data_IF_572188361499
#
_entry.id   IF_572188361499
#
_cell.length_a   1.000
_cell.length_b   1.000
_cell.length_c   1.000
_cell.angle_alpha   90.00
_cell.angle_beta   90.00
_cell.angle_gamma   90.00
#
_symmetry.space_group_name_H-M   'P 1'
#
loop_
_entity.id
_entity.type
_entity.pdbx_description
1 polymer ?
#
# COMPACT_ATOMS: atom_id res chain seq x y z
N UNK A 1 -2.61 -13.20 14.04
CA UNK A 1 -3.26 -11.78 13.09
C UNK A 1 -3.58 -11.14 14.31
N UNK A 2 -3.16 -10.14 14.73
CA UNK A 2 -3.17 -9.91 16.14
C UNK A 2 -4.50 -9.25 16.75
N UNK A 3 -5.17 -9.23 15.74
CA UNK A 3 -6.57 -9.28 16.45
C UNK A 3 -7.69 -7.74 16.33
N UNK A 4 -6.73 -6.63 15.84
CA UNK A 4 -6.61 -5.16 16.03
C UNK A 4 -7.87 -4.94 15.52
N UNK A 5 -8.79 -5.67 14.85
CA UNK A 5 -9.85 -5.23 13.21
C UNK A 5 -11.02 -4.28 13.53
N UNK A 6 -11.42 -4.36 14.90
CA UNK A 6 -12.58 -3.88 15.44
C UNK A 6 -12.12 -2.39 15.90
N UNK A 7 -11.00 -2.31 16.94
CA UNK A 7 -10.18 -1.45 17.17
C UNK A 7 -10.28 -0.27 16.39
N UNK A 8 -9.35 -0.84 14.69
CA UNK A 8 -8.35 -0.16 13.87
C UNK A 8 -10.31 1.03 13.46
N UNK A 9 -11.72 -0.27 13.27
CA UNK A 9 -12.64 0.87 13.14
C UNK A 9 -13.06 1.36 14.10
N UNK A 10 -13.26 1.46 15.22
CA UNK A 10 -14.10 2.02 15.83
C UNK A 10 -13.27 3.49 16.79
N UNK A 11 -12.02 2.87 16.56
CA UNK A 11 -10.91 3.94 17.54
C UNK A 11 -10.25 5.01 16.09
N UNK A 12 -10.60 6.24 15.73
CA UNK A 12 -9.68 6.75 15.15
C UNK A 12 -8.42 7.63 15.01
N UNK A 13 -8.22 7.40 16.56
CA UNK A 13 -6.48 7.66 16.85
C UNK A 13 -5.89 6.53 16.92
N UNK A 14 -6.09 5.34 17.35
CA UNK A 14 -5.47 4.30 16.85
C UNK A 14 -5.29 3.86 15.87
N UNK A 15 -6.25 4.03 15.09
CA UNK A 15 -6.39 3.82 13.22
C UNK A 15 -5.44 4.79 12.77
N UNK A 16 -5.40 6.43 13.09
CA UNK A 16 -4.24 7.37 12.58
C UNK A 16 -2.80 6.46 12.83
N UNK A 17 -2.98 6.78 14.46
CA UNK A 17 -1.40 5.94 14.28
C UNK A 17 -0.66 4.58 13.74
N UNK A 18 -1.88 3.63 13.26
CA UNK A 18 -1.23 2.64 12.40
C UNK A 18 -1.21 3.21 11.06
N UNK A 19 -1.90 4.32 11.29
CA UNK A 19 -1.53 5.16 9.25
C UNK A 19 -0.12 5.87 9.10
N UNK A 20 0.52 6.03 10.82
CA UNK A 20 1.74 6.41 10.72
C UNK A 20 2.57 5.71 10.43
N UNK A 21 2.49 4.15 10.77
CA UNK A 21 3.30 2.97 10.59
C UNK A 21 3.39 2.54 8.74
N UNK A 22 1.97 2.63 8.46
CA UNK A 22 2.27 2.44 6.95
C UNK A 22 2.36 3.52 6.16
N UNK A 23 2.60 4.83 6.35
CA UNK A 23 3.17 5.82 6.20
C UNK A 23 4.65 5.74 5.66
N UNK A 24 5.40 4.83 6.52
CA UNK A 24 6.74 4.30 6.22
C UNK A 24 7.01 3.92 4.84
N UNK A 25 5.98 3.06 4.33
CA UNK A 25 6.44 2.50 2.85
C UNK A 25 6.47 4.09 2.05
N UNK A 26 5.74 4.84 2.53
CA UNK A 26 6.14 6.65 1.53
C UNK A 26 6.98 7.36 1.57
N UNK A 27 7.91 7.16 2.41
CA UNK A 27 9.16 7.98 2.80
C UNK A 27 10.78 7.67 2.11
N UNK A 28 11.49 8.40 1.56
CA UNK A 28 12.75 8.11 1.24
C UNK A 28 13.60 6.45 2.02
N UNK A 29 14.19 5.62 1.30
CA UNK A 29 14.68 4.39 2.07
C UNK A 29 15.58 4.58 3.34
N UNK A 30 16.69 5.84 2.44
CA UNK A 30 17.81 6.06 3.69
C UNK A 30 16.94 6.68 5.01
N UNK A 31 15.79 7.42 4.70
CA UNK A 31 15.54 8.07 6.07
C UNK A 31 14.57 6.85 7.04
N UNK A 32 13.73 5.67 6.81
CA UNK A 32 13.06 4.77 7.19
C UNK A 32 13.88 4.28 8.47
N UNK A 33 15.16 3.77 8.64
CA UNK A 33 15.54 3.65 9.70
C UNK A 33 16.02 4.14 10.87
N UNK A 34 15.71 5.82 10.73
CA UNK A 34 15.85 6.84 11.35
C UNK A 34 14.39 7.24 11.62
N UNK A 35 13.43 7.56 11.15
CA UNK A 35 12.13 7.68 11.36
C UNK A 35 11.00 6.47 12.22
N UNK A 36 11.74 5.56 12.35
CA UNK A 36 10.91 4.47 12.60
C UNK A 36 11.20 4.22 14.40
N UNK A 37 12.18 4.39 14.89
CA UNK A 37 12.51 4.92 16.20
C UNK A 37 11.79 5.71 17.00
N UNK A 38 11.98 7.16 15.90
CA UNK A 38 11.36 8.32 16.35
C UNK A 38 9.81 8.33 16.74
N UNK A 39 9.68 7.59 15.66
CA UNK A 39 8.12 7.43 15.94
C UNK A 39 7.52 6.06 16.82
N UNK A 40 7.95 5.50 17.12
CA UNK A 40 7.90 4.73 18.38
C UNK A 40 8.03 4.82 19.37
N UNK A 41 8.99 6.19 19.92
CA UNK A 41 9.00 7.06 21.13
C UNK A 41 7.77 7.65 21.45
N UNK A 42 6.84 7.90 20.16
CA UNK A 42 5.45 8.75 20.54
C UNK A 42 4.67 7.71 21.39
N UNK A 43 4.65 6.34 20.62
CA UNK A 43 3.86 5.31 21.06
C UNK A 43 3.91 4.89 22.44
N UNK A 44 2.48 4.63 23.04
CA UNK A 44 2.18 4.02 24.40
C UNK A 44 2.37 2.58 24.40
N UNK A 45 2.40 1.82 25.98
CA UNK A 45 2.61 0.31 25.72
C UNK A 45 1.63 -0.26 24.82
N UNK A 46 0.13 0.08 24.60
CA UNK A 46 -0.91 -0.02 23.75
C UNK A 46 -0.63 -0.40 22.56
N UNK A 47 0.39 -0.17 21.86
CA UNK A 47 1.47 -0.66 20.77
C UNK A 47 2.69 -1.50 20.56
N UNK A 48 2.48 -1.71 21.64
CA UNK A 48 3.90 -2.66 21.20
C UNK A 48 4.00 -3.89 20.80
N UNK A 49 2.77 -4.35 21.14
CA UNK A 49 2.67 -5.52 20.29
C UNK A 49 2.78 -5.29 18.68
N UNK A 50 2.10 -4.52 18.12
CA UNK A 50 2.24 -3.96 16.70
C UNK A 50 3.78 -3.38 16.41
N UNK A 51 4.20 -2.87 17.06
CA UNK A 51 5.94 -2.21 17.05
C UNK A 51 6.82 -2.98 16.89
N UNK A 52 6.54 -4.37 17.86
CA UNK A 52 7.42 -5.34 17.71
C UNK A 52 7.73 -6.49 16.54
N UNK A 53 5.79 -7.05 16.08
CA UNK A 53 5.74 -7.42 14.98
C UNK A 53 6.10 -6.72 13.72
N UNK A 54 5.89 -5.43 13.43
CA UNK A 54 6.45 -4.63 12.91
C UNK A 54 7.89 -4.86 12.82
N UNK A 55 8.70 -4.48 13.31
CA UNK A 55 10.13 -4.12 13.69
C UNK A 55 10.59 -5.56 13.01
N UNK A 56 10.17 -6.70 13.83
CA UNK A 56 10.64 -8.09 13.45
C UNK A 56 10.04 -8.87 11.65
N UNK A 57 9.47 -7.92 11.45
CA UNK A 57 8.98 -8.44 10.09
C UNK A 57 9.66 -7.50 8.81
N UNK A 58 9.89 -6.32 9.56
CA UNK A 58 10.29 -5.42 8.25
C UNK A 58 11.08 -4.64 8.69
N UNK A 59 11.71 -4.43 9.48
CA UNK A 59 12.59 -3.21 9.64
C UNK A 59 13.79 -3.82 10.07
N UNK A 60 13.95 -5.08 10.89
CA UNK A 60 15.09 -5.51 11.92
C UNK A 60 15.32 -5.09 12.99
N UNK A 61 15.59 -5.82 13.97
CA UNK A 61 15.69 -5.71 15.51
C UNK A 61 17.30 -4.93 15.30
N UNK A 62 17.53 -4.07 16.15
CA UNK A 62 18.79 -3.65 16.26
C UNK A 62 19.53 -4.28 17.70
N UNK A 63 20.87 -4.83 17.34
CA UNK A 63 21.63 -5.84 18.41
C UNK A 63 22.65 -5.06 18.76
N UNK A 64 22.66 -5.59 20.21
CA UNK A 64 24.03 -4.72 20.75
C UNK A 64 25.32 -4.54 19.83
N UNK A 65 25.44 -5.09 19.12
CA UNK A 65 26.94 -4.92 18.23
C UNK A 65 26.78 -4.14 17.01
N UNK A 66 25.77 -3.30 17.39
CA UNK A 66 24.86 -2.11 16.01
C UNK A 66 24.91 -3.24 15.06
N UNK A 67 24.96 -4.35 15.13
CA UNK A 67 24.01 -4.70 13.83
C UNK A 67 22.81 -4.78 13.85
N UNK A 68 22.25 -4.99 12.33
CA UNK A 68 20.31 -5.40 12.64
C UNK A 68 20.34 -6.49 12.22
N UNK A 69 19.09 -7.54 12.57
CA UNK A 69 19.03 -8.29 12.13
C UNK A 69 18.33 -8.51 11.04
N UNK A 70 18.53 -9.42 9.88
CA UNK A 70 17.63 -9.34 8.54
C UNK A 70 16.03 -9.62 8.96
N UNK A 71 15.03 -8.81 8.59
CA UNK A 71 13.99 -8.69 8.40
C UNK A 71 13.36 -9.46 7.54
N UNK A 72 11.51 -10.05 7.84
CA UNK A 72 11.57 -11.17 7.08
C UNK A 72 11.69 -10.88 5.25
N UNK A 73 11.28 -9.61 5.24
CA UNK A 73 10.70 -8.96 4.31
C UNK A 73 11.96 -7.56 3.87
N UNK A 74 12.56 -7.24 3.50
CA UNK A 74 13.67 -6.28 3.14
C UNK A 74 12.94 -4.87 2.52
N UNK A 75 12.90 -3.78 3.60
CA UNK A 75 13.07 -2.36 3.15
C UNK A 75 12.18 -2.11 1.50
N UNK A 76 13.43 -2.46 0.95
CA UNK A 76 13.32 -2.25 -0.73
C UNK A 76 12.10 -3.09 -1.09
N UNK A 77 11.75 -4.32 -0.45
CA UNK A 77 10.60 -4.72 -1.01
C UNK A 77 9.51 -3.83 -0.55
N UNK A 78 8.87 -3.40 -0.20
CA UNK A 78 7.58 -2.82 0.79
C UNK A 78 7.67 -1.20 0.72
N UNK A 79 8.99 -0.83 0.59
CA UNK A 79 8.82 0.43 -0.28
C UNK A 79 8.29 1.12 -1.45
N UNK A 80 7.26 2.14 -1.36
CA UNK A 80 6.49 2.50 -2.41
C UNK A 80 7.34 4.06 -2.84
N UNK A 81 7.99 4.50 -2.15
CA UNK A 81 8.24 5.87 -2.49
C UNK A 81 9.13 6.20 -4.29
N UNK A 82 9.76 5.06 -4.31
CA UNK A 82 9.90 5.72 -5.73
C UNK A 82 9.06 5.38 -6.85
N UNK A 83 7.97 3.89 -6.58
CA UNK A 83 7.13 3.82 -7.21
C UNK A 83 5.75 4.69 -7.39
N UNK A 84 5.56 5.32 -6.30
CA UNK A 84 4.88 6.86 -6.00
C UNK A 84 5.15 7.70 -6.81
N UNK A 85 6.50 8.51 -6.54
CA UNK A 85 7.21 9.68 -7.21
C UNK A 85 7.31 9.29 -8.68
N UNK A 86 7.19 7.64 -9.17
CA UNK A 86 7.26 7.87 -10.47
C UNK A 86 5.99 7.77 -11.19
N UNK A 87 5.29 7.64 -10.70
CA UNK A 87 3.52 7.58 -10.79
C UNK A 87 2.91 6.13 -11.44
N UNK A 88 3.94 5.10 -10.76
CA UNK A 88 3.35 3.90 -11.17
C UNK A 88 2.76 3.54 -10.46
N UNK A 89 1.75 2.45 -10.44
CA UNK A 89 0.66 2.35 -9.92
C UNK A 89 0.77 1.77 -8.58
N UNK A 90 0.31 2.95 -7.08
CA UNK A 90 0.60 2.71 -6.10
C UNK A 90 0.21 1.83 -5.37
N UNK A 91 -0.94 0.69 -5.71
CA UNK A 91 -2.00 0.14 -4.71
C UNK A 91 -2.32 -1.26 -6.11
N UNK A 92 -2.53 -2.03 -5.30
CA UNK A 92 -3.14 -3.48 -5.99
C UNK A 92 -4.56 -3.08 -6.84
N UNK A 93 -5.13 -1.96 -6.67
CA UNK A 93 -6.17 -1.37 -7.12
C UNK A 93 -6.72 -2.20 -8.53
N UNK A 94 -5.73 -1.98 -9.31
CA UNK A 94 -5.62 -2.68 -11.05
C UNK A 94 -5.92 -4.37 -10.71
N UNK A 95 -5.10 -4.85 -10.17
CA UNK A 95 -5.57 -6.53 -9.71
C UNK A 95 -6.73 -6.72 -9.05
N UNK A 96 -7.04 -5.90 -8.43
CA UNK A 96 -8.24 -5.74 -7.34
C UNK A 96 -9.68 -5.56 -8.18
N UNK A 97 -9.42 -4.42 -9.25
CA UNK A 97 -10.53 -4.32 -9.76
C UNK A 97 -10.19 -5.19 -11.13
N UNK A 98 -9.69 -5.91 -11.66
CA UNK A 98 -9.14 -7.48 -12.34
C UNK A 98 -9.84 -8.33 -11.78
N UNK A 99 -9.87 -8.77 -10.37
CA UNK A 99 -10.03 -9.67 -9.67
C UNK A 99 -11.65 -9.75 -9.25
N UNK A 100 -12.26 -8.73 -9.17
CA UNK A 100 -13.51 -8.23 -9.19
C UNK A 100 -14.20 -8.71 -10.68
N UNK A 101 -13.66 -8.04 -11.26
CA UNK A 101 -14.04 -8.15 -12.65
C UNK A 101 -14.23 -10.01 -13.23
N UNK A 102 -13.06 -10.33 -12.86
CA UNK A 102 -13.18 -11.80 -12.64
C UNK A 102 -14.08 -12.72 -12.04
N UNK A 103 -14.39 -12.38 -10.86
CA UNK A 103 -15.74 -12.26 -9.78
C UNK A 103 -17.00 -12.35 -10.44
N UNK A 104 -17.03 -11.28 -11.35
CA UNK A 104 -18.34 -11.14 -12.05
C UNK A 104 -18.34 -11.68 -12.98
N UNK A 105 -17.60 -12.40 -13.88
CA UNK A 105 -17.61 -12.85 -15.21
C UNK A 105 -17.75 -14.58 -14.70
N UNK A 106 -17.44 -14.89 -13.72
CA UNK A 106 -17.35 -16.14 -13.03
C UNK A 106 -19.14 -16.40 -12.76
N UNK A 107 -19.50 -15.57 -11.99
CA UNK A 107 -21.30 -16.10 -11.20
C UNK A 107 -21.60 -17.21 -10.04
N UNK A 108 -20.24 -17.94 -10.09
CA UNK A 108 -19.93 -19.17 -9.71
C UNK A 108 -18.59 -19.30 -9.34
N UNK A 109 -19.09 -19.99 -8.19
CA UNK A 109 -18.22 -20.64 -7.37
C UNK A 109 -17.54 -21.25 -7.54
N UNK A 110 -17.65 -22.70 -8.58
CA UNK A 110 -17.14 -24.03 -8.91
C UNK A 110 -17.67 -24.16 -10.31
N UNK A 111 -17.21 -23.18 -11.73
CA UNK A 111 -17.01 -23.25 -13.09
C UNK A 111 -16.78 -24.45 -13.02
N UNK A 112 -17.39 -25.68 -14.13
CA UNK A 112 -16.69 -26.45 -15.21
C UNK A 112 -15.20 -25.80 -15.82
N UNK A 113 -14.29 -27.01 -16.04
CA UNK A 113 -12.98 -26.33 -16.69
C UNK A 113 -13.21 -25.52 -17.73
N UNK A 114 -14.52 -26.08 -18.69
CA UNK A 114 -14.54 -25.88 -20.48
C UNK A 114 -15.24 -24.65 -19.44
N UNK A 115 -16.47 -24.31 -18.63
CA UNK A 115 -16.96 -22.78 -18.85
C UNK A 115 -15.76 -21.92 -18.37
N UNK A 116 -14.36 -22.25 -17.35
CA UNK A 116 -13.81 -21.22 -16.82
C UNK A 116 -12.70 -20.97 -17.79
N UNK A 117 -12.21 -21.83 -19.10
CA UNK A 117 -11.20 -21.89 -20.21
C UNK A 117 -12.09 -20.93 -21.04
N UNK A 118 -13.51 -20.82 -21.11
CA UNK A 118 -14.15 -19.93 -22.03
C UNK A 118 -14.51 -18.51 -22.00
N UNK A 119 -14.32 -18.54 -19.96
CA UNK A 119 -14.24 -16.85 -19.83
C UNK A 119 -13.01 -16.00 -19.41
N UNK A 120 -12.41 -17.08 -19.43
CA UNK A 120 -10.73 -16.73 -19.55
C UNK A 120 -10.04 -15.91 -21.10
N UNK A 121 -10.93 -16.99 -21.96
CA UNK A 121 -10.48 -16.54 -23.30
C UNK A 121 -11.48 -14.88 -23.51
N UNK A 122 -12.67 -15.29 -23.00
CA UNK A 122 -13.37 -13.53 -23.09
C UNK A 122 -12.94 -12.77 -22.37
N UNK A 123 -12.36 -12.92 -21.17
CA UNK A 123 -11.19 -11.85 -20.48
C UNK A 123 -10.18 -11.33 -21.53
N UNK A 124 -9.40 -12.09 -21.95
CA UNK A 124 -8.19 -11.81 -23.25
C UNK A 124 -8.75 -11.35 -23.98
N UNK A 125 -9.92 -11.27 -24.72
CA UNK A 125 -9.98 -10.47 -25.75
C UNK A 125 -10.33 -9.61 -25.55
N UNK A 126 -11.32 -9.22 -24.50
CA UNK A 126 -12.01 -8.11 -23.62
C UNK A 126 -9.94 -6.96 -23.52
N UNK A 127 -9.33 -7.43 -22.85
CA UNK A 127 -8.15 -6.99 -22.85
C UNK A 127 -7.60 -6.71 -23.85
N UNK A 128 -7.23 -7.48 -24.75
CA UNK A 128 -6.70 -7.30 -26.14
C UNK A 128 -7.50 -5.70 -27.02
N UNK A 129 -8.99 -6.20 -26.93
CA UNK A 129 -9.43 -4.66 -27.04
C UNK A 129 -9.06 -3.45 -26.19
N UNK A 130 -9.00 -3.05 -25.16
CA UNK A 130 -8.67 -1.96 -24.64
C UNK A 130 -7.09 -1.78 -25.31
N UNK A 131 -6.08 -2.51 -24.83
CA UNK A 131 -5.21 -2.19 -25.94
C UNK A 131 -5.16 -1.92 -27.34
N UNK A 132 -5.63 -2.32 -28.17
CA UNK A 132 -5.81 -1.59 -29.23
C UNK A 132 -6.46 -0.31 -29.36
N UNK A 133 -7.64 0.12 -28.63
CA UNK A 133 -8.12 1.01 -28.43
C UNK A 133 -6.93 2.18 -27.88
N UNK A 134 -6.32 2.18 -26.97
CA UNK A 134 -5.06 2.87 -26.16
C UNK A 134 -4.33 3.12 -27.74
N UNK A 135 -3.64 1.88 -28.09
CA UNK A 135 -2.73 1.53 -29.06
C UNK A 135 -3.21 3.02 -30.60
N UNK A 136 -4.42 2.82 -30.64
CA UNK A 136 -5.12 3.79 -31.23
C UNK A 136 -5.11 5.31 -31.13
N UNK A 137 -4.52 5.54 -29.99
CA UNK A 137 -4.59 6.79 -29.51
C UNK A 137 -5.81 7.10 -28.77
N UNK A 138 -6.74 6.14 -28.22
CA UNK A 138 -7.53 6.40 -27.38
C UNK A 138 -7.34 6.41 -25.99
N UNK A 139 -8.19 7.40 -25.09
CA UNK A 139 -8.46 7.66 -24.04
C UNK A 139 -8.41 6.31 -23.00
N UNK A 140 -7.09 5.92 -22.30
CA UNK A 140 -7.44 4.53 -21.35
C UNK A 140 -8.72 4.93 -20.36
N UNK A 141 -9.23 3.81 -20.08
CA UNK A 141 -10.66 3.75 -19.37
C UNK A 141 -10.09 4.71 -18.25
N UNK A 142 -10.94 5.75 -17.21
CA UNK A 142 -11.05 6.31 -16.17
C UNK A 142 -10.81 6.08 -15.22
N UNK A 143 -9.91 6.50 -14.28
CA UNK A 143 -9.43 6.08 -13.12
C UNK A 143 -10.36 6.45 -12.34
N UNK A 144 -10.95 6.03 -10.89
CA UNK A 144 -12.22 6.52 -10.05
C UNK A 144 -11.38 8.06 -9.53
N UNK A 145 -12.07 8.72 -9.51
CA UNK A 145 -11.81 10.14 -9.27
C UNK A 145 -11.19 10.18 -7.91
N UNK A 146 -11.52 9.32 -7.13
CA UNK A 146 -11.20 9.58 -5.72
C UNK A 146 -9.90 8.87 -5.35
N UNK A 147 -9.85 8.19 -6.27
CA UNK A 147 -7.97 7.56 -6.63
C UNK A 147 -7.03 8.17 -6.87
N UNK A 148 -7.62 9.20 -7.87
CA UNK A 148 -6.94 10.31 -8.52
C UNK A 148 -6.60 11.62 -7.32
N UNK A 149 -7.36 12.20 -7.20
CA UNK A 149 -7.38 12.57 -6.14
C UNK A 149 -6.54 12.37 -5.02
N UNK A 150 -6.39 11.19 -4.28
CA UNK A 150 -5.84 10.45 -3.04
C UNK A 150 -3.86 10.61 -3.90
N UNK A 151 -3.93 9.74 -4.68
CA UNK A 151 -2.06 9.80 -5.43
C UNK A 151 -1.84 11.23 -5.77
N UNK A 152 -2.49 12.32 -6.00
CA UNK A 152 -2.58 13.30 -6.53
C UNK A 152 -2.01 14.41 -5.02
N UNK A 153 -2.68 14.04 -4.38
CA UNK A 153 -2.47 15.01 -2.86
C UNK A 153 -1.03 13.91 -2.47
N UNK A 154 -0.40 12.10 -2.25
CA UNK A 154 0.34 11.89 -1.62
C UNK A 154 1.79 12.14 -2.81
N UNK A 155 1.56 12.30 -3.93
CA UNK A 155 2.45 12.51 -4.94
C UNK A 155 3.05 14.20 -4.18
N UNK A 156 2.49 15.08 -4.17
CA UNK A 156 2.61 16.33 -3.56
C UNK A 156 3.08 16.45 -2.32
N UNK A 157 2.96 15.59 -1.47
CA UNK A 157 3.81 15.50 0.26
C UNK A 157 4.83 14.74 -0.27
N UNK A 158 5.12 13.86 -1.20
CA UNK A 158 6.49 13.44 -1.30
C UNK A 158 7.26 13.95 -2.30
N UNK A 159 6.92 14.93 -3.03
CA UNK A 159 7.47 16.07 -4.28
C UNK A 159 8.09 17.35 -2.93
N UNK A 160 7.11 17.61 -2.01
CA UNK A 160 7.17 18.65 -1.39
C UNK A 160 7.38 17.83 0.09
N UNK A 161 8.31 17.46 0.75
CA UNK A 161 8.06 16.66 2.18
C UNK A 161 8.70 17.84 2.93
N UNK A 162 8.03 17.54 4.07
CA UNK A 162 8.25 18.87 5.33
C UNK A 162 9.95 18.14 5.69
N UNK A 163 10.25 19.38 6.32
CA UNK A 163 11.56 19.31 7.19
C UNK A 163 11.56 18.16 8.39
N UNK A 164 10.42 18.20 9.05
CA UNK A 164 10.23 17.32 10.12
C UNK A 164 9.37 16.18 9.79
N UNK A 165 10.22 14.95 9.98
CA UNK A 165 10.09 13.80 9.16
C UNK A 165 8.71 13.08 9.85
N UNK A 166 8.73 13.61 11.41
CA UNK A 166 7.18 13.09 12.18
C UNK A 166 5.86 13.81 12.03
N UNK A 167 5.82 15.05 11.42
CA UNK A 167 5.24 15.89 10.71
C UNK A 167 5.27 15.37 9.50
N UNK A 168 5.97 14.70 8.17
CA UNK A 168 5.93 14.05 6.69
C UNK A 168 5.00 13.05 7.47
N UNK A 169 5.32 11.99 8.22
CA UNK A 169 4.46 11.16 8.21
C UNK A 169 3.34 11.38 8.93
N UNK A 170 3.03 12.45 9.50
CA UNK A 170 1.35 12.34 10.04
C UNK A 170 0.17 12.89 9.06
N UNK A 171 1.21 14.02 8.49
CA UNK A 171 0.31 14.32 6.93
C UNK A 171 0.46 13.09 6.08
N UNK A 172 0.99 11.83 5.90
CA UNK A 172 1.04 11.02 4.74
C UNK A 172 -0.40 10.69 5.49
N UNK A 173 -0.50 9.97 6.60
CA UNK A 173 -0.66 9.11 7.44
C UNK A 173 -2.44 9.75 7.48
N UNK A 174 -2.94 10.90 7.32
CA UNK A 174 -3.89 11.63 6.59
C UNK A 174 -4.65 11.51 5.72
N UNK A 175 -3.43 11.44 4.70
CA UNK A 175 -4.20 10.89 3.25
C UNK A 175 -4.34 8.96 3.55
N UNK A 176 -4.14 8.36 3.76
CA UNK A 176 -4.17 7.15 3.99
C UNK A 176 -5.53 6.62 4.46
N UNK A 177 -6.82 6.36 3.41
CA UNK A 177 -7.81 5.46 3.70
C UNK A 177 -7.45 4.43 3.62
N UNK A 178 -7.52 3.57 4.60
CA UNK A 178 -7.43 1.74 4.33
C UNK A 178 -8.58 1.33 4.32
#
# INVERSE_FOLDING_TARGET
>A
TLGYQNRYQEDVKFAHNINKIVALAFIPLCDILHAYPRLALDYDDDYQDILNYFEDTYIGRLRPNNTRRQPTFSIEFWNMYKRTTQLFMCTNNSVEAWHRRIECVFECAYPTLWSFLQKLIHEEYAAHADIVHINSGEAPKHKSKTNERFERRLLNLLLHPHDDILMQLNNIAHNICL
#
